data_IF_315781252352
#
_entry.id   IF_315781252352
#
_cell.length_a   1.000
_cell.length_b   1.000
_cell.length_c   1.000
_cell.angle_alpha   90.00
_cell.angle_beta   90.00
_cell.angle_gamma   90.00
#
_symmetry.space_group_name_H-M   'P 1'
#
loop_
_entity.id
_entity.type
_entity.pdbx_description
1 polymer ?
#
# COMPACT_ATOMS: atom_id res chain seq x y z
N UNK A 1 20.21 -40.58 -21.69
CA UNK A 1 19.25 -40.02 -21.35
C UNK A 1 19.98 -38.79 -20.17
N UNK A 2 20.17 -37.58 -20.73
CA UNK A 2 20.63 -36.82 -19.43
C UNK A 2 19.46 -35.92 -18.99
N UNK A 3 19.51 -36.50 -17.55
CA UNK A 3 18.79 -35.44 -16.39
C UNK A 3 19.36 -34.28 -16.14
N UNK A 4 18.13 -33.60 -16.74
CA UNK A 4 18.24 -31.89 -16.25
C UNK A 4 17.87 -31.67 -15.16
N UNK A 5 18.71 -31.07 -14.35
CA UNK A 5 18.02 -30.65 -12.80
C UNK A 5 17.46 -29.55 -13.22
N UNK A 6 16.26 -29.26 -12.61
CA UNK A 6 15.54 -27.54 -13.17
C UNK A 6 17.08 -26.69 -12.08
N UNK A 7 16.96 -25.87 -12.37
CA UNK A 7 17.70 -25.06 -11.14
C UNK A 7 16.50 -23.96 -11.10
N UNK A 8 16.24 -24.28 -9.62
CA UNK A 8 15.66 -22.97 -9.03
C UNK A 8 15.67 -21.83 -8.80
N UNK A 9 15.10 -21.08 -9.94
CA UNK A 9 15.53 -19.65 -10.42
C UNK A 9 14.49 -18.99 -8.87
N UNK A 10 15.97 -18.65 -8.55
CA UNK A 10 15.35 -17.47 -7.18
C UNK A 10 14.51 -16.26 -7.59
N UNK A 11 13.25 -16.44 -7.62
CA UNK A 11 12.52 -14.98 -8.13
C UNK A 11 13.25 -14.04 -7.52
N UNK A 12 13.54 -13.01 -8.45
CA UNK A 12 13.62 -11.83 -8.11
C UNK A 12 13.57 -11.57 -6.23
N UNK A 13 14.62 -10.86 -5.94
CA UNK A 13 14.62 -10.53 -4.70
C UNK A 13 14.04 -9.02 -4.98
N UNK A 14 12.82 -8.92 -4.68
CA UNK A 14 12.20 -7.98 -4.37
C UNK A 14 12.73 -6.94 -4.18
N UNK A 15 13.01 -5.81 -4.80
CA UNK A 15 14.47 -5.17 -4.05
C UNK A 15 13.27 -3.93 -3.09
N UNK A 16 13.10 -4.05 -2.53
CA UNK A 16 11.77 -3.50 -1.64
C UNK A 16 12.11 -2.23 -2.18
N UNK A 17 11.44 -0.96 -2.79
CA UNK A 17 11.45 0.11 -2.46
C UNK A 17 11.16 0.33 -1.13
N UNK A 18 12.57 1.56 -1.01
CA UNK A 18 12.25 2.29 0.50
C UNK A 18 11.49 3.18 -0.13
N UNK A 19 10.00 3.48 0.87
CA UNK A 19 9.15 4.31 0.26
C UNK A 19 9.89 5.59 0.18
N UNK A 20 9.27 6.43 -0.42
CA UNK A 20 9.41 8.22 -0.84
C UNK A 20 9.15 9.06 0.45
N UNK A 21 8.75 8.92 1.07
CA UNK A 21 8.23 9.74 2.21
C UNK A 21 7.83 8.64 3.73
N UNK A 22 8.04 9.58 4.56
CA UNK A 22 7.75 8.23 5.88
C UNK A 22 5.80 8.50 6.16
N UNK A 23 5.95 7.52 7.28
CA UNK A 23 4.17 7.55 7.19
C UNK A 23 3.35 8.79 7.90
N UNK A 24 4.47 9.43 9.29
CA UNK A 24 4.07 10.64 9.35
C UNK A 24 3.86 11.59 8.37
N UNK A 25 4.43 11.85 6.84
CA UNK A 25 3.72 12.73 6.45
C UNK A 25 2.72 12.31 5.66
N UNK A 26 2.53 11.11 5.53
CA UNK A 26 1.07 10.25 4.96
C UNK A 26 0.03 10.51 5.49
N UNK A 27 -0.09 10.38 7.47
CA UNK A 27 -1.18 10.82 8.15
C UNK A 27 -1.04 12.43 8.25
N UNK A 28 -0.54 13.36 8.04
CA UNK A 28 -0.39 14.78 8.20
C UNK A 28 -0.86 15.42 6.75
N UNK A 29 -1.14 14.46 5.80
CA UNK A 29 -1.46 14.49 4.25
C UNK A 29 -3.22 14.07 4.74
N UNK A 30 -2.97 13.17 4.46
CA UNK A 30 -4.39 12.41 4.69
C UNK A 30 -5.42 13.55 6.20
N UNK A 31 -4.58 14.20 6.75
CA UNK A 31 -5.68 14.85 8.29
C UNK A 31 -6.00 16.03 7.31
N UNK A 32 -4.97 16.86 6.31
CA UNK A 32 -5.47 18.17 5.74
C UNK A 32 -6.72 17.65 4.78
N UNK A 33 -7.07 16.59 4.54
CA UNK A 33 -8.00 15.97 3.26
C UNK A 33 -9.56 15.68 3.52
N UNK A 34 -9.24 15.45 5.10
CA UNK A 34 -10.86 15.02 6.43
C UNK A 34 -10.90 16.51 6.23
N UNK A 35 -12.52 16.41 6.14
CA UNK A 35 -13.34 17.28 6.44
C UNK A 35 -13.70 17.73 7.31
N UNK A 36 -13.36 17.16 8.80
CA UNK A 36 -13.29 17.70 9.75
C UNK A 36 -11.83 17.26 10.85
N UNK A 37 -11.01 17.97 11.53
CA UNK A 37 -10.39 17.17 12.46
C UNK A 37 -10.58 17.36 14.02
N UNK A 38 -10.95 16.09 14.11
CA UNK A 38 -11.74 15.38 15.61
C UNK A 38 -10.65 14.29 15.78
N UNK A 39 -10.29 14.17 17.06
CA UNK A 39 -10.11 12.58 18.14
C UNK A 39 -10.61 11.43 16.89
N UNK A 40 -11.77 11.31 16.68
CA UNK A 40 -12.50 10.05 15.86
C UNK A 40 -11.97 10.33 14.24
N UNK A 41 -11.64 11.43 13.98
CA UNK A 41 -11.17 11.19 12.68
C UNK A 41 -9.65 11.10 12.58
N UNK A 42 -8.95 11.39 13.38
CA UNK A 42 -7.27 11.23 13.75
C UNK A 42 -7.10 9.88 13.70
N UNK A 43 -8.43 8.90 14.65
CA UNK A 43 -8.16 7.43 15.01
C UNK A 43 -8.77 6.68 13.68
N UNK A 44 -9.38 7.43 12.79
CA UNK A 44 -9.55 6.84 11.57
C UNK A 44 -8.20 6.82 10.87
N UNK A 45 -7.46 7.64 10.52
CA UNK A 45 -6.71 8.63 9.32
C UNK A 45 -5.54 7.38 10.18
N UNK A 46 -5.44 7.55 11.95
CA UNK A 46 -3.83 6.23 12.35
C UNK A 46 -4.42 5.06 11.43
N UNK A 47 -5.82 4.50 11.99
CA UNK A 47 -5.52 3.20 11.10
C UNK A 47 -5.35 2.58 9.62
N UNK A 48 -5.77 3.91 9.39
CA UNK A 48 -5.02 3.90 6.92
C UNK A 48 -3.56 4.07 7.54
N UNK A 49 -3.50 5.19 8.06
CA UNK A 49 -1.46 5.00 8.24
C UNK A 49 -1.01 3.57 8.66
N UNK A 50 -1.86 3.42 9.54
CA UNK A 50 -1.02 1.97 10.39
C UNK A 50 -0.99 0.70 8.77
N UNK A 51 -1.88 0.57 8.19
CA UNK A 51 -2.27 -0.34 6.83
C UNK A 51 -0.88 -0.15 5.59
N UNK A 52 -0.22 1.31 5.94
CA UNK A 52 1.04 1.67 5.68
C UNK A 52 2.21 1.17 6.01
N UNK A 53 2.41 1.08 7.62
CA UNK A 53 2.95 0.63 8.25
C UNK A 53 3.36 -0.93 7.92
N UNK A 54 2.46 -1.56 7.54
CA UNK A 54 1.85 -2.85 7.87
C UNK A 54 2.96 -3.38 6.92
N UNK A 55 2.50 -2.53 5.64
CA UNK A 55 3.00 -2.73 3.93
C UNK A 55 4.75 -3.22 3.89
N UNK A 56 5.59 -2.08 5.15
CA UNK A 56 6.94 -2.11 5.25
C UNK A 56 6.82 -3.24 6.50
N UNK A 57 6.13 -4.20 6.71
CA UNK A 57 6.21 -5.42 7.65
C UNK A 57 7.30 -6.54 7.27
N UNK A 58 8.28 -7.02 8.20
CA UNK A 58 9.24 -8.43 7.88
C UNK A 58 7.92 -9.83 7.79
N UNK A 59 7.00 -9.29 7.73
CA UNK A 59 6.28 -10.81 8.08
C UNK A 59 4.92 -10.56 6.90
N UNK A 60 5.25 -11.68 5.68
CA UNK A 60 4.29 -11.88 4.88
C UNK A 60 2.93 -11.91 4.87
N UNK A 61 2.62 -12.31 5.99
CA UNK A 61 1.01 -12.12 6.24
C UNK A 61 0.57 -10.97 6.65
N UNK A 62 1.42 -10.44 7.15
CA UNK A 62 0.88 -8.95 7.42
C UNK A 62 0.96 -8.13 6.37
N UNK A 63 1.86 -8.17 5.53
CA UNK A 63 1.97 -7.16 4.20
C UNK A 63 1.29 -7.45 3.56
N UNK A 64 0.44 -8.91 3.38
CA UNK A 64 -0.26 -9.39 2.62
C UNK A 64 -1.57 -8.96 2.89
N UNK A 65 -1.89 -8.96 4.53
CA UNK A 65 -3.29 -8.35 4.50
C UNK A 65 -3.49 -7.16 4.47
N UNK A 66 -1.88 -6.40 4.67
CA UNK A 66 -1.82 -4.33 4.53
C UNK A 66 -2.47 -4.37 2.66
N UNK A 67 -2.29 -5.07 1.97
CA UNK A 67 -2.06 -5.15 0.70
C UNK A 67 -3.67 -5.21 -0.10
N UNK A 68 -4.17 -5.95 0.87
CA UNK A 68 -6.02 -6.64 0.51
C UNK A 68 -6.67 -5.59 1.09
N UNK A 69 -6.44 -4.79 2.30
CA UNK A 69 -6.80 -3.63 3.21
C UNK A 69 -6.95 -2.62 2.28
N UNK A 70 -5.85 -2.34 0.74
CA UNK A 70 -6.07 -1.58 0.13
C UNK A 70 -6.96 -1.55 -1.38
N UNK A 71 -7.02 -3.14 -1.44
CA UNK A 71 -7.79 -3.16 -2.42
C UNK A 71 -9.02 -3.81 -2.31
N UNK A 72 -9.48 -4.28 -1.02
CA UNK A 72 -10.88 -4.45 -0.61
C UNK A 72 -11.94 -3.04 0.02
N UNK A 73 -12.89 -3.99 0.09
CA UNK A 73 -13.89 -2.89 0.47
C UNK A 73 -13.62 -1.86 2.33
N UNK A 74 -12.13 -2.52 2.73
CA UNK A 74 -11.73 -2.09 4.53
C UNK A 74 -11.36 -0.42 3.75
N UNK A 75 -10.75 -0.49 2.82
CA UNK A 75 -10.17 1.07 2.97
C UNK A 75 -11.47 2.08 2.75
N UNK A 76 -12.44 1.61 1.80
CA UNK A 76 -13.50 2.77 1.50
C UNK A 76 -14.20 2.62 2.78
N UNK A 77 -14.33 1.98 3.50
CA UNK A 77 -15.36 1.77 4.45
C UNK A 77 -14.36 3.27 5.73
N UNK A 78 -13.30 2.98 5.57
CA UNK A 78 -12.39 3.83 7.08
C UNK A 78 -12.65 5.33 5.97
N UNK A 79 -12.25 5.45 4.82
CA UNK A 79 -12.49 6.59 3.89
C UNK A 79 -13.57 7.43 4.68
N UNK A 80 -14.78 6.40 4.26
CA UNK A 80 -16.13 7.06 3.73
C UNK A 80 -16.42 8.05 5.63
N UNK A 81 -15.79 7.39 6.75
CA UNK A 81 -16.13 7.75 7.84
C UNK A 81 -15.50 9.06 7.96
N UNK A 82 -14.56 9.02 7.67
CA UNK A 82 -13.76 10.91 7.46
C UNK A 82 -13.64 11.26 6.02
N UNK A 83 -14.84 11.75 5.13
CA UNK A 83 -14.90 11.95 3.87
C UNK A 83 -13.87 12.32 3.31
N UNK A 84 -13.27 11.06 3.21
CA UNK A 84 -12.01 10.84 2.43
C UNK A 84 -11.87 10.41 1.29
N UNK A 85 -11.25 10.66 0.01
CA UNK A 85 -11.34 9.79 -1.36
C UNK A 85 -10.41 8.32 -1.33
N UNK A 86 -11.19 7.43 -1.07
CA UNK A 86 -10.43 5.75 -1.17
C UNK A 86 -9.12 5.95 -2.42
N UNK A 87 -9.50 6.87 -3.35
CA UNK A 87 -8.81 6.44 -4.52
C UNK A 87 -7.64 7.40 -4.79
N UNK A 88 -7.82 8.38 -3.86
CA UNK A 88 -6.37 9.31 -3.52
C UNK A 88 -5.39 8.85 -2.45
N UNK A 89 -6.35 7.94 -1.66
CA UNK A 89 -5.12 7.02 -0.38
C UNK A 89 -4.46 5.87 -1.43
N UNK A 90 -4.69 5.16 -2.58
CA UNK A 90 -4.56 4.59 -3.23
C UNK A 90 -3.19 4.68 -4.22
N UNK A 91 -3.42 6.39 -4.79
CA UNK A 91 -2.43 6.50 -5.51
C UNK A 91 -1.35 7.26 -4.50
N UNK A 92 -1.45 7.81 -3.65
CA UNK A 92 -0.74 8.25 -2.42
C UNK A 92 -0.01 6.87 -2.17
N UNK A 93 0.09 5.54 -1.59
CA UNK A 93 0.30 4.62 -2.11
C UNK A 93 1.18 4.01 -2.68
N UNK A 94 1.32 4.39 -4.16
CA UNK A 94 1.40 3.69 -5.83
C UNK A 94 2.41 4.95 -5.86
N UNK A 95 2.19 6.17 -5.66
CA UNK A 95 3.02 7.21 -6.05
C UNK A 95 4.32 7.11 -4.87
N UNK A 96 4.11 7.24 -3.90
CA UNK A 96 5.30 7.22 -2.83
C UNK A 96 5.93 5.72 -2.29
N UNK A 97 5.80 4.63 -3.45
CA UNK A 97 6.62 3.15 -3.38
C UNK A 97 6.18 2.07 -2.33
N UNK A 98 4.81 2.90 -1.16
CA UNK A 98 4.49 1.52 -0.51
C UNK A 98 3.66 0.34 -1.05
N UNK A 99 3.13 0.97 -1.69
CA UNK A 99 2.49 -0.43 -3.07
C UNK A 99 2.86 -0.50 -4.20
N UNK A 100 3.57 -1.77 -4.69
CA UNK A 100 4.15 -1.57 -6.32
C UNK A 100 2.91 -0.91 -7.07
N UNK A 101 3.36 -0.47 -8.29
CA UNK A 101 2.96 0.06 -9.30
C UNK A 101 1.78 -1.84 -9.48
N UNK A 102 0.53 -1.89 -9.79
CA UNK A 102 0.45 -2.88 -10.85
C UNK A 102 1.05 -2.71 -12.06
N UNK A 103 1.91 -4.42 -12.64
CA UNK A 103 1.98 -4.03 -13.67
C UNK A 103 1.36 -3.68 -15.17
N UNK A 104 1.59 -2.22 -15.46
CA UNK A 104 0.60 -2.02 -16.53
C UNK A 104 1.89 -2.98 -17.32
N UNK A 105 0.80 -3.87 -18.37
CA UNK A 105 1.42 -5.12 -18.76
C UNK A 105 2.31 -4.07 -20.17
N UNK A 106 3.26 -4.46 -19.57
CA UNK A 106 4.81 -4.57 -20.95
C UNK A 106 4.37 -4.83 -22.18
N UNK A 107 3.24 -4.26 -22.99
CA UNK A 107 2.67 -4.53 -23.85
C UNK A 107 1.90 -3.03 -24.52
N UNK A 108 3.10 -2.52 -24.91
CA UNK A 108 3.40 -1.66 -26.42
C UNK A 108 4.66 -2.54 -26.65
N UNK A 109 4.38 -3.34 -27.34
CA UNK A 109 3.62 -3.76 -28.53
C UNK A 109 4.64 -3.00 -29.78
N UNK A 110 5.50 -3.26 -30.24
CA UNK A 110 6.75 -3.52 -31.59
C UNK A 110 7.41 -3.21 -31.49
#
# INVERSE_FOLDING_TARGET
MNTATPEFDLRSVDRRQKPLVGTPSVERLLLRHVSLVCPESRLCVSVIKQAFVDLCSSSWGIRRDARRFFHDGRLTFWCDLVDLNPEFVREIALKTGYLPEPETLKKEAS
#
